data_IF_309950537324
#
_entry.id   IF_309950537324
#
_cell.length_a   1.000
_cell.length_b   1.000
_cell.length_c   1.000
_cell.angle_alpha   90.00
_cell.angle_beta   90.00
_cell.angle_gamma   90.00
#
_symmetry.space_group_name_H-M   'P 1'
#
loop_
_entity.id
_entity.type
_entity.pdbx_description
1 polymer ?
#
# COMPACT_ATOMS: atom_id res chain seq x y z
N UNK A 1 7.81 -17.04 -1.40
CA UNK A 1 8.08 -16.15 -0.51
C UNK A 1 9.81 -16.03 -0.74
N UNK A 2 10.00 -14.75 -0.94
CA UNK A 2 11.76 -14.24 -1.24
C UNK A 2 12.01 -13.74 0.34
N UNK A 3 11.60 -13.07 0.84
CA UNK A 3 12.03 -12.75 2.13
C UNK A 3 11.14 -12.44 3.12
N UNK A 4 11.10 -12.80 4.68
CA UNK A 4 10.31 -12.21 5.88
C UNK A 4 10.95 -11.37 6.57
N UNK A 5 10.29 -10.15 6.73
CA UNK A 5 11.32 -9.23 7.81
C UNK A 5 10.03 -8.38 8.61
N UNK A 6 10.41 -8.66 9.66
CA UNK A 6 10.38 -7.56 11.01
C UNK A 6 10.05 -6.19 11.03
N UNK A 7 9.04 -5.30 10.43
CA UNK A 7 8.96 -4.24 10.46
C UNK A 7 10.22 -3.07 11.20
N UNK A 8 10.59 -2.29 11.41
CA UNK A 8 11.37 -1.63 12.77
C UNK A 8 9.92 -1.13 13.06
N UNK A 9 9.81 -1.25 14.37
CA UNK A 9 8.74 -1.11 15.46
C UNK A 9 8.03 -1.45 15.92
N UNK A 10 8.48 -2.84 16.30
CA UNK A 10 7.88 -4.21 16.76
C UNK A 10 8.65 -3.63 18.58
N UNK A 11 9.39 -2.78 18.22
CA UNK A 11 10.35 -2.38 19.65
C UNK A 11 10.44 -3.14 20.35
N UNK A 12 10.80 -4.63 20.45
CA UNK A 12 10.97 -5.85 20.96
C UNK A 12 11.91 -5.03 21.68
N UNK A 13 12.30 -5.46 22.81
CA UNK A 13 13.21 -5.39 23.93
C UNK A 13 13.45 -3.85 24.37
N UNK A 14 12.61 -3.20 24.17
CA UNK A 14 12.39 -1.84 24.30
C UNK A 14 11.17 -1.29 25.35
N UNK A 15 11.15 -0.87 26.36
CA UNK A 15 10.45 -0.85 27.70
C UNK A 15 10.65 0.96 28.01
N UNK A 16 9.23 1.35 28.86
CA UNK A 16 9.07 2.50 29.83
C UNK A 16 9.97 2.61 30.72
N UNK A 17 11.39 3.16 30.91
CA UNK A 17 11.91 2.87 32.17
C UNK A 17 11.69 4.55 33.45
N UNK A 18 12.27 4.10 34.12
CA UNK A 18 12.44 5.12 35.31
C UNK A 18 13.40 5.76 35.85
N UNK A 19 14.30 6.53 35.77
CA UNK A 19 15.60 6.92 36.10
C UNK A 19 15.51 7.05 37.61
N UNK A 20 16.20 6.55 38.23
CA UNK A 20 16.23 6.70 40.06
C UNK A 20 17.10 7.96 40.42
N UNK A 21 18.55 7.42 40.28
CA UNK A 21 19.16 8.34 40.02
C UNK A 21 19.73 8.80 38.80
N UNK A 22 21.13 9.56 39.05
CA UNK A 22 21.49 10.17 37.89
C UNK A 22 22.75 10.87 38.46
N UNK A 23 24.21 10.86 38.27
CA UNK A 23 24.86 11.17 38.81
C UNK A 23 25.86 11.62 37.40
N UNK A 24 26.98 12.42 38.00
CA UNK A 24 28.10 12.44 36.83
C UNK A 24 28.97 11.32 36.57
N UNK A 25 29.40 10.95 35.27
CA UNK A 25 30.28 9.68 35.13
C UNK A 25 31.94 10.16 35.64
N UNK A 26 32.32 9.25 36.43
CA UNK A 26 33.91 9.69 37.28
C UNK A 26 35.13 9.99 36.48
N UNK A 27 34.77 9.62 35.29
CA UNK A 27 36.29 9.49 33.93
C UNK A 27 35.50 10.77 33.07
N UNK A 28 34.44 11.38 32.56
CA UNK A 28 33.59 11.79 31.19
C UNK A 28 32.70 12.97 31.89
N UNK A 29 33.25 14.19 31.81
CA UNK A 29 32.11 15.86 31.72
C UNK A 29 30.77 15.43 30.91
N UNK A 30 30.61 14.81 29.72
CA UNK A 30 29.69 14.47 28.89
C UNK A 30 28.85 13.30 29.47
N UNK A 31 29.08 12.19 30.07
CA UNK A 31 28.56 11.18 30.70
C UNK A 31 27.99 11.14 31.75
N UNK A 32 26.77 10.41 32.11
CA UNK A 32 25.50 10.47 33.63
C UNK A 32 25.72 8.39 33.73
N UNK A 33 26.26 7.67 34.76
CA UNK A 33 25.45 6.82 35.60
C UNK A 33 24.49 6.60 35.98
N UNK A 34 23.44 6.21 35.36
CA UNK A 34 22.20 5.92 35.72
C UNK A 34 21.65 4.63 36.35
N UNK A 35 20.60 4.96 37.39
CA UNK A 35 19.79 3.83 37.79
C UNK A 35 18.79 3.90 37.11
N UNK A 36 18.26 2.46 36.52
CA UNK A 36 17.06 2.87 35.84
C UNK A 36 16.45 1.64 36.85
N UNK A 37 14.97 1.79 37.48
CA UNK A 37 13.72 0.45 37.18
C UNK A 37 12.83 0.81 36.12
N UNK A 38 13.20 -0.35 35.78
CA UNK A 38 12.74 -1.29 34.30
C UNK A 38 11.14 -1.81 34.68
N UNK A 39 10.21 -1.71 35.46
CA UNK A 39 9.00 -2.14 36.36
C UNK A 39 9.29 -4.16 36.33
N UNK A 40 9.96 -4.77 36.58
CA UNK A 40 10.51 -6.21 36.13
C UNK A 40 10.48 -6.84 37.22
N UNK A 41 10.39 -5.95 38.41
CA UNK A 41 10.75 -6.30 40.02
C UNK A 41 12.02 -7.05 40.08
N UNK A 42 12.88 -6.73 39.48
CA UNK A 42 14.39 -6.43 39.60
C UNK A 42 15.10 -5.40 40.34
N UNK A 43 16.25 -5.75 40.75
CA UNK A 43 16.93 -4.39 40.85
C UNK A 43 17.09 -3.44 39.71
N UNK A 44 17.20 -2.36 40.15
CA UNK A 44 17.65 -1.28 39.33
C UNK A 44 18.55 -1.26 38.10
N UNK A 45 18.37 -1.30 36.97
CA UNK A 45 19.44 -1.77 36.14
C UNK A 45 20.32 -0.23 35.81
N UNK A 46 22.22 -0.26 35.60
CA UNK A 46 22.89 0.77 35.79
C UNK A 46 23.15 0.78 34.19
N UNK A 47 23.20 2.17 33.68
CA UNK A 47 23.05 2.74 32.27
C UNK A 47 23.88 4.06 32.48
N UNK A 48 24.84 3.75 31.44
CA UNK A 48 25.80 5.11 31.01
C UNK A 48 24.97 5.66 29.95
N UNK A 49 24.48 6.75 29.58
CA UNK A 49 23.94 7.81 29.05
C UNK A 49 24.71 9.26 28.84
N UNK A 50 24.95 9.17 27.56
CA UNK A 50 25.35 10.22 26.81
C UNK A 50 25.27 11.23 26.68
N UNK A 51 23.23 11.39 26.58
CA UNK A 51 22.49 12.38 26.41
C UNK A 51 22.76 13.72 27.82
N UNK A 52 23.08 14.83 27.19
CA UNK A 52 23.01 16.10 28.07
C UNK A 52 21.24 16.37 28.66
N UNK A 53 20.41 15.70 28.63
CA UNK A 53 18.69 15.98 29.00
C UNK A 53 18.45 14.82 30.14
N UNK A 54 19.31 13.98 30.50
CA UNK A 54 19.03 12.63 31.38
C UNK A 54 19.23 13.40 32.63
N UNK A 55 17.79 13.11 33.32
CA UNK A 55 17.74 13.71 34.58
C UNK A 55 17.31 12.40 35.58
N UNK A 56 17.52 12.31 37.15
CA UNK A 56 16.49 11.23 38.11
C UNK A 56 15.04 12.50 38.36
N UNK A 57 14.36 10.83 37.99
CA UNK A 57 12.88 11.28 38.44
C UNK A 57 12.07 11.01 36.83
N UNK A 58 12.77 11.32 35.58
CA UNK A 58 12.10 10.87 34.10
C UNK A 58 12.09 10.01 33.60
N UNK A 59 10.80 9.59 33.28
CA UNK A 59 10.23 8.21 32.14
C UNK A 59 11.09 8.78 30.84
N UNK A 60 11.43 7.42 30.74
CA UNK A 60 12.57 7.62 29.37
C UNK A 60 11.91 5.69 28.53
N UNK A 61 12.69 5.65 27.57
CA UNK A 61 12.36 4.33 26.84
C UNK A 61 14.00 3.51 26.84
N UNK A 62 14.19 2.60 27.38
CA UNK A 62 15.04 1.77 27.52
C UNK A 62 15.21 0.48 26.54
N UNK A 63 15.92 0.60 25.98
CA UNK A 63 16.69 -0.74 24.96
C UNK A 63 17.38 -1.91 26.26
N UNK A 64 16.45 -2.90 26.42
CA UNK A 64 17.47 -3.95 27.58
C UNK A 64 18.22 -4.54 26.97
N UNK A 65 19.34 -5.49 27.42
CA UNK A 65 20.21 -6.51 26.52
C UNK A 65 19.43 -7.44 25.51
N UNK A 66 20.35 -7.28 24.34
CA UNK A 66 19.65 -8.09 23.25
C UNK A 66 18.80 -7.48 22.55
N UNK A 67 18.09 -6.19 22.47
CA UNK A 67 17.54 -5.49 22.14
C UNK A 67 18.17 -5.07 20.57
N UNK A 68 17.77 -5.01 19.42
CA UNK A 68 18.06 -4.58 18.38
C UNK A 68 17.76 -3.38 17.93
N UNK A 69 18.41 -2.12 17.67
CA UNK A 69 18.37 -0.65 17.06
C UNK A 69 19.13 -0.53 15.83
N UNK A 70 18.80 0.50 15.37
CA UNK A 70 19.13 1.27 14.05
C UNK A 70 20.29 2.34 14.11
N UNK A 71 20.99 2.67 13.61
CA UNK A 71 21.26 3.65 13.13
C UNK A 71 21.56 4.13 11.38
N UNK A 72 20.70 4.96 11.34
CA UNK A 72 20.46 4.65 9.95
C UNK A 72 20.08 3.25 9.56
N UNK A 73 20.96 2.72 8.17
CA UNK A 73 20.55 1.15 7.76
C UNK A 73 21.33 0.53 8.40
N UNK A 74 21.99 0.75 9.42
CA UNK A 74 23.06 -0.15 10.16
C UNK A 74 22.31 -0.54 11.21
N UNK A 75 22.36 -1.81 11.73
CA UNK A 75 21.49 -3.00 12.76
C UNK A 75 22.76 -3.40 13.99
N UNK A 76 22.64 -3.06 15.10
CA UNK A 76 23.22 -3.23 16.29
C UNK A 76 22.22 -3.60 17.29
N UNK A 77 23.15 -4.10 17.80
CA UNK A 77 22.53 -5.46 19.26
C UNK A 77 23.00 -4.43 20.35
N UNK A 78 22.26 -4.01 20.98
CA UNK A 78 22.75 -3.58 22.79
C UNK A 78 22.83 -4.77 23.99
N UNK A 79 24.19 -4.72 23.94
CA UNK A 79 25.01 -5.64 24.64
C UNK A 79 25.71 -5.18 25.99
N UNK A 80 25.85 -5.69 27.39
CA UNK A 80 26.62 -5.17 28.00
C UNK A 80 27.91 -4.57 27.89
N UNK A 81 28.40 -3.41 28.05
CA UNK A 81 29.36 -2.80 27.51
C UNK A 81 30.12 -2.38 29.14
N UNK A 82 31.58 -1.57 28.57
CA UNK A 82 32.09 -0.74 29.60
C UNK A 82 32.16 0.24 28.92
N UNK A 83 31.93 1.64 29.20
CA UNK A 83 32.14 2.56 29.38
C UNK A 83 33.06 3.57 30.22
N UNK A 84 34.37 4.12 29.71
CA UNK A 84 35.10 4.55 30.59
C UNK A 84 35.39 4.05 31.97
N UNK A 85 35.57 2.59 31.97
CA UNK A 85 35.41 2.09 33.33
C UNK A 85 34.34 1.87 33.65
N UNK A 86 32.98 2.14 33.72
CA UNK A 86 31.63 1.76 34.51
C UNK A 86 30.80 1.17 33.58
N UNK A 87 30.15 0.19 33.89
CA UNK A 87 29.82 -1.08 33.63
C UNK A 87 28.13 -0.48 32.76
N UNK A 88 27.61 -0.73 31.95
CA UNK A 88 26.30 -0.03 31.22
C UNK A 88 25.28 -1.19 30.82
N UNK A 89 24.16 -1.64 31.18
CA UNK A 89 23.58 -2.77 30.98
C UNK A 89 22.19 -2.68 30.50
N UNK A 90 22.15 -1.48 29.52
CA UNK A 90 20.92 -1.30 28.47
C UNK A 90 21.63 0.18 27.84
N UNK A 91 20.38 0.88 27.10
CA UNK A 91 20.50 2.05 26.40
C UNK A 91 19.55 2.66 26.37
N UNK A 92 19.72 4.10 27.41
CA UNK A 92 17.73 4.78 27.25
C UNK A 92 18.32 5.63 25.51
N UNK A 93 17.18 5.32 24.74
CA UNK A 93 16.95 6.14 23.81
C UNK A 93 16.88 7.06 23.14
N UNK A 94 16.90 7.70 21.96
CA UNK A 94 15.97 8.96 21.83
C UNK A 94 15.02 8.72 20.27
N UNK A 95 14.35 9.46 19.89
CA UNK A 95 13.69 9.22 19.52
C UNK A 95 13.30 8.49 17.54
N UNK A 96 15.04 8.81 17.22
CA UNK A 96 15.29 8.51 15.75
C UNK A 96 16.38 6.62 15.92
N UNK A 97 16.49 6.80 17.01
CA UNK A 97 17.42 5.48 17.28
C UNK A 97 16.22 4.51 17.75
N UNK A 98 15.34 4.73 17.56
CA UNK A 98 14.29 3.69 17.95
C UNK A 98 12.88 3.57 16.38
N UNK A 99 13.24 5.05 15.80
CA UNK A 99 12.53 4.82 14.56
C UNK A 99 11.55 5.11 14.84
N UNK A 100 10.80 6.23 16.27
CA UNK A 100 9.39 6.83 16.28
C UNK A 100 9.20 8.23 15.68
N UNK A 101 10.45 8.79 15.63
CA UNK A 101 10.46 10.43 15.56
C UNK A 101 11.48 10.74 15.22
N UNK A 102 12.05 12.15 14.35
CA UNK A 102 13.59 12.58 13.88
C UNK A 102 14.34 13.09 14.80
N UNK A 103 13.95 13.62 16.47
CA UNK A 103 14.79 14.20 17.88
C UNK A 103 15.94 13.10 17.92
N UNK A 104 17.41 13.49 17.55
CA UNK A 104 18.40 13.21 18.04
C UNK A 104 19.34 14.10 18.72
N UNK A 105 18.34 15.45 19.51
CA UNK A 105 19.55 16.54 20.26
C UNK A 105 19.05 15.65 21.68
N UNK A 106 18.79 14.63 22.15
CA UNK A 106 18.76 13.83 23.48
C UNK A 106 17.95 12.87 23.56
N UNK A 107 17.77 12.06 24.71
CA UNK A 107 16.56 10.83 25.02
C UNK A 107 15.47 11.52 25.02
N UNK A 108 14.22 10.44 24.47
CA UNK A 108 12.89 10.66 24.56
C UNK A 108 12.82 10.59 26.19
N UNK A 109 12.12 11.83 26.53
CA UNK A 109 11.26 12.06 28.10
C UNK A 109 9.49 12.07 27.79
N UNK A 110 9.27 11.00 28.25
CA UNK A 110 7.90 10.35 28.57
C UNK A 110 6.68 11.26 29.76
N UNK A 111 5.98 11.81 29.75
CA UNK A 111 5.04 12.22 30.82
C UNK A 111 5.14 11.11 31.81
N UNK A 112 5.05 12.18 32.92
CA UNK A 112 5.43 11.45 34.62
C UNK A 112 4.55 10.54 35.12
N UNK A 113 3.22 9.85 34.59
CA UNK A 113 1.95 9.19 34.62
C UNK A 113 2.57 7.95 33.61
N UNK A 114 3.04 7.57 32.73
CA UNK A 114 3.63 6.91 31.89
C UNK A 114 3.72 5.55 33.00
N UNK A 115 3.18 4.68 32.70
CA UNK A 115 3.51 3.21 33.69
C UNK A 115 4.79 2.97 33.11
N UNK A 116 5.81 2.57 34.55
CA UNK A 116 6.79 1.88 34.60
C UNK A 116 7.08 0.54 33.73
N UNK A 117 7.54 -0.34 33.00
CA UNK A 117 7.84 -1.72 32.74
C UNK A 117 7.07 -1.47 31.14
N UNK A 118 6.06 -0.53 31.35
CA UNK A 118 4.93 -1.15 30.09
C UNK A 118 6.22 -0.87 28.44
N UNK A 119 5.85 -1.84 27.93
CA UNK A 119 6.01 -2.00 26.39
C UNK A 119 6.50 -1.14 25.29
N UNK A 120 7.36 -0.29 25.26
CA UNK A 120 7.04 0.67 24.21
C UNK A 120 6.51 0.92 22.84
N UNK A 121 6.39 -0.36 22.75
CA UNK A 121 5.39 -0.30 21.34
C UNK A 121 3.81 -0.43 21.95
N UNK A 122 3.73 -1.05 23.59
CA UNK A 122 1.92 -0.87 23.49
C UNK A 122 2.03 1.18 24.20
N UNK A 123 2.88 2.09 24.75
CA UNK A 123 3.12 3.35 24.76
C UNK A 123 2.88 3.85 22.95
N UNK A 124 3.65 3.95 21.64
CA UNK A 124 3.83 4.33 21.05
C UNK A 124 2.08 3.88 20.31
N UNK A 125 1.46 2.45 20.40
CA UNK A 125 0.17 2.14 19.90
C UNK A 125 0.63 1.65 18.74
N UNK A 126 1.76 0.90 18.66
CA UNK A 126 2.61 0.18 17.11
C UNK A 126 2.35 -1.26 17.44
N UNK A 127 1.64 -1.31 16.51
CA UNK A 127 0.69 -3.35 16.23
C UNK A 127 2.68 -3.77 15.36
N UNK A 128 2.84 -5.17 16.06
CA UNK A 128 4.35 -5.71 15.41
C UNK A 128 3.43 -5.89 13.67
N UNK A 129 4.10 -5.74 12.48
CA UNK A 129 3.58 -5.91 11.55
C UNK A 129 4.87 -6.56 10.85
N UNK A 130 4.53 -7.24 9.38
CA UNK A 130 5.73 -7.64 8.63
C UNK A 130 5.51 -7.98 7.70
N UNK A 131 7.12 -7.59 6.69
CA UNK A 131 7.23 -6.99 5.75
C UNK A 131 7.44 -8.56 4.88
N UNK A 132 6.78 -9.19 3.94
CA UNK A 132 6.17 -10.34 3.58
C UNK A 132 6.76 -9.92 1.85
N UNK A 133 7.87 -10.38 1.58
CA UNK A 133 8.29 -10.34 -0.33
C UNK A 133 7.82 -11.45 -0.70
N UNK A 134 7.36 -11.32 -1.60
CA UNK A 134 6.91 -12.63 -2.69
C UNK A 134 7.24 -12.30 -4.20
N UNK A 135 8.09 -12.98 -4.50
CA UNK A 135 8.14 -12.87 -6.04
C UNK A 135 7.30 -13.95 -6.77
N UNK A 136 5.95 -13.10 -7.78
CA UNK A 136 4.90 -12.93 -8.40
C UNK A 136 5.55 -12.94 -10.13
N UNK A 137 5.67 -14.17 -10.41
CA UNK A 137 5.55 -14.74 -11.56
C UNK A 137 4.77 -13.83 -13.09
N UNK A 138 5.56 -13.31 -14.19
CA UNK A 138 4.42 -11.99 -15.11
C UNK A 138 3.20 -12.49 -15.22
N UNK A 139 2.56 -13.97 -15.28
CA UNK A 139 1.59 -14.18 -15.65
C UNK A 139 0.80 -14.49 -14.41
N UNK A 140 0.77 -14.25 -13.18
CA UNK A 140 0.27 -13.80 -12.27
C UNK A 140 -0.33 -12.58 -12.18
N UNK A 141 -0.46 -11.47 -12.44
CA UNK A 141 -0.95 -10.29 -12.33
C UNK A 141 -2.16 -10.18 -11.55
N UNK A 142 -2.97 -11.21 -11.12
CA UNK A 142 -3.89 -10.96 -10.38
C UNK A 142 -3.63 -11.33 -8.61
N UNK A 143 -2.05 -11.38 -8.48
CA UNK A 143 -1.26 -12.14 -7.44
C UNK A 143 -0.63 -10.76 -7.00
N UNK A 144 -0.70 -9.80 -8.16
CA UNK A 144 0.44 -8.41 -7.76
C UNK A 144 -0.35 -7.63 -6.71
N UNK A 145 -1.49 -8.09 -5.33
CA UNK A 145 -1.64 -6.99 -3.85
C UNK A 145 -2.11 -7.96 -3.19
N UNK A 146 -1.98 -7.22 -2.21
CA UNK A 146 -2.64 -7.94 -0.63
C UNK A 146 -4.05 -9.29 -1.37
N UNK A 147 -5.08 -8.34 -1.64
CA UNK A 147 -6.05 -9.34 -2.12
C UNK A 147 -6.05 -10.36 -2.83
N UNK A 148 -4.91 -10.29 -3.92
CA UNK A 148 -4.54 -11.70 -4.53
C UNK A 148 -3.50 -12.51 -4.26
N UNK A 149 -3.08 -12.25 -3.35
CA UNK A 149 -2.43 -13.19 -2.23
C UNK A 149 -3.24 -13.84 -1.33
N UNK A 150 -4.27 -13.06 -0.85
CA UNK A 150 -5.29 -13.62 0.09
C UNK A 150 -6.18 -14.89 -0.76
N UNK A 151 -6.17 -14.23 -1.61
CA UNK A 151 -7.22 -15.24 -2.30
C UNK A 151 -6.49 -17.03 -3.21
N UNK A 152 -4.82 -16.84 -2.87
CA UNK A 152 -4.26 -18.00 -3.18
C UNK A 152 -3.74 -18.96 -1.97
N UNK A 153 -3.85 -17.70 -1.22
CA UNK A 153 -3.26 -18.34 0.51
C UNK A 153 -5.40 -19.13 1.03
N UNK A 154 -6.12 -18.51 0.92
CA UNK A 154 -7.09 -19.26 0.80
C UNK A 154 -7.93 -20.40 -0.42
N UNK A 155 -7.43 -20.80 -1.05
CA UNK A 155 -6.98 -21.87 -1.68
C UNK A 155 -6.18 -22.85 -1.33
N UNK A 156 -5.16 -22.70 -0.92
CA UNK A 156 -3.96 -23.22 -0.27
C UNK A 156 -4.55 -23.93 1.05
N UNK A 157 -5.73 -22.74 1.59
CA UNK A 157 -6.15 -23.71 3.05
C UNK A 157 -7.17 -24.29 2.88
N UNK A 158 -7.88 -23.72 1.82
CA UNK A 158 -9.01 -24.46 1.71
C UNK A 158 -8.73 -25.98 1.36
N UNK A 159 -7.99 -26.18 0.71
CA UNK A 159 -7.25 -27.28 -0.31
C UNK A 159 -6.78 -28.68 1.13
N UNK A 160 -6.14 -27.57 2.11
CA UNK A 160 -5.71 -28.52 3.31
C UNK A 160 -6.74 -28.69 4.25
N UNK A 161 -7.84 -28.39 4.18
CA UNK A 161 -9.00 -28.78 4.86
C UNK A 161 -9.04 -27.87 5.98
N UNK A 162 -8.43 -26.96 5.94
CA UNK A 162 -8.52 -25.45 6.99
C UNK A 162 -9.75 -24.57 6.73
N UNK A 163 -10.95 -24.76 7.67
CA UNK A 163 -11.74 -24.01 7.87
C UNK A 163 -11.17 -22.43 7.99
N UNK A 164 -11.85 -21.86 6.97
CA UNK A 164 -11.21 -20.27 6.80
C UNK A 164 -12.43 -19.56 5.64
N UNK A 165 -12.56 -18.64 5.89
CA UNK A 165 -12.91 -17.60 5.05
C UNK A 165 -12.06 -16.48 4.31
N UNK A 166 -12.39 -15.92 3.22
CA UNK A 166 -12.07 -14.63 2.18
C UNK A 166 -13.32 -13.67 2.63
N UNK A 167 -12.32 -12.83 2.96
CA UNK A 167 -13.37 -11.18 2.66
C UNK A 167 -12.26 -10.04 2.47
N UNK A 168 -12.84 -9.52 1.93
CA UNK A 168 -12.97 -8.17 1.27
C UNK A 168 -14.16 -6.60 2.46
N UNK A 169 -13.60 -5.17 2.24
CA UNK A 169 -14.32 -4.72 3.04
C UNK A 169 -15.60 -4.51 2.07
N UNK A 170 -16.35 -4.03 1.96
CA UNK A 170 -18.29 -4.13 1.85
C UNK A 170 -17.77 -2.36 1.45
N UNK A 171 -18.57 -2.52 0.07
CA UNK A 171 -18.85 -1.34 -0.46
C UNK A 171 -20.43 -0.84 -0.37
N UNK A 172 -21.05 -1.05 0.42
CA UNK A 172 -22.56 -0.72 0.99
C UNK A 172 -22.58 0.72 1.51
N UNK A 173 -21.69 0.65 1.79
CA UNK A 173 -21.94 2.74 2.44
C UNK A 173 -21.46 3.64 1.48
N UNK A 174 -21.29 3.27 -0.12
CA UNK A 174 -21.13 4.17 -0.94
C UNK A 174 -22.65 4.55 -1.34
N UNK A 175 -22.97 6.18 -1.51
CA UNK A 175 -24.34 6.77 -1.82
C UNK A 175 -23.34 7.83 -2.06
N UNK A 176 -24.51 8.45 -2.90
CA UNK A 176 -24.11 9.83 -3.74
C UNK A 176 -24.71 10.95 -3.20
N UNK A 177 -23.81 11.94 -2.36
CA UNK A 177 -24.55 12.86 -1.40
C UNK A 177 -25.14 14.01 -2.26
N UNK A 178 -24.46 14.41 -3.31
CA UNK A 178 -25.60 15.20 -3.94
C UNK A 178 -24.78 15.29 -5.58
N UNK A 179 -25.68 16.17 -6.43
CA UNK A 179 -24.56 15.92 -8.13
C UNK A 179 -24.21 17.53 -8.34
N UNK A 180 -23.62 18.36 -7.49
CA UNK A 180 -23.13 19.47 -8.14
C UNK A 180 -21.98 19.56 -8.40
N UNK A 181 -21.14 18.43 -8.89
CA UNK A 181 -19.94 18.11 -9.78
C UNK A 181 -19.60 17.19 -10.56
N UNK A 182 -20.47 17.14 -11.24
CA UNK A 182 -20.58 16.35 -12.48
C UNK A 182 -19.87 16.27 -13.59
N UNK A 183 -19.30 15.35 -13.78
CA UNK A 183 -18.30 15.35 -14.69
C UNK A 183 -18.59 13.87 -15.86
N UNK A 184 -18.54 14.32 -17.68
CA UNK A 184 -18.34 13.59 -18.76
C UNK A 184 -17.58 13.00 -18.49
N UNK A 185 -17.50 11.36 -19.38
CA UNK A 185 -16.21 10.73 -19.71
C UNK A 185 -16.55 10.48 -21.22
N UNK A 186 -15.44 10.60 -22.47
CA UNK A 186 -15.41 9.89 -23.58
C UNK A 186 -14.42 9.29 -23.84
N UNK A 187 -14.00 8.13 -24.38
CA UNK A 187 -13.72 7.31 -24.77
C UNK A 187 -13.34 7.59 -26.55
N UNK A 188 -12.14 7.78 -27.23
CA UNK A 188 -11.97 8.26 -28.79
C UNK A 188 -11.36 6.62 -28.98
N UNK A 189 -10.77 6.41 -28.03
CA UNK A 189 -10.09 4.71 -28.19
C UNK A 189 -10.16 3.70 -27.65
N UNK A 190 -11.61 3.20 -27.69
CA UNK A 190 -12.53 2.01 -26.66
C UNK A 190 -11.55 0.74 -27.23
N UNK A 191 -10.22 0.43 -28.04
CA UNK A 191 -9.05 -0.66 -28.32
C UNK A 191 -8.32 -0.31 -27.23
N UNK A 192 -8.07 0.72 -26.65
CA UNK A 192 -7.03 1.01 -25.99
C UNK A 192 -7.44 1.47 -24.54
N UNK A 193 -8.38 2.12 -23.93
CA UNK A 193 -9.20 2.00 -23.28
C UNK A 193 -10.09 1.13 -22.96
N UNK A 194 -10.68 0.15 -22.55
CA UNK A 194 -11.76 -0.39 -22.08
C UNK A 194 -12.40 -0.87 -21.47
N UNK A 195 -12.21 0.13 -20.27
CA UNK A 195 -13.11 0.66 -19.22
C UNK A 195 -12.25 2.03 -18.21
N UNK A 196 -13.46 2.44 -18.01
CA UNK A 196 -13.06 4.09 -17.46
C UNK A 196 -13.99 4.48 -16.63
N UNK A 197 -14.16 4.14 -15.08
CA UNK A 197 -14.81 4.40 -13.81
C UNK A 197 -14.34 6.07 -13.71
N UNK A 198 -14.95 6.53 -13.02
CA UNK A 198 -15.22 8.05 -12.23
C UNK A 198 -15.80 8.40 -11.36
N UNK A 199 -15.57 9.44 -10.15
CA UNK A 199 -16.63 9.48 -9.66
C UNK A 199 -15.61 10.96 -8.53
N UNK A 200 -16.55 12.35 -8.34
CA UNK A 200 -16.04 12.94 -7.88
C UNK A 200 -16.64 13.20 -6.65
N UNK A 201 -15.77 13.83 -5.50
CA UNK A 201 -15.96 14.31 -4.59
C UNK A 201 -15.98 15.69 -4.00
N UNK A 202 -16.31 16.52 -3.61
CA UNK A 202 -16.26 18.29 -3.26
C UNK A 202 -16.33 18.56 -1.78
N UNK A 203 -15.31 19.56 -1.34
CA UNK A 203 -14.91 19.62 -0.33
C UNK A 203 -14.09 18.74 0.41
N UNK A 204 -13.42 18.26 -0.20
CA UNK A 204 -12.02 17.82 0.60
C UNK A 204 -11.26 18.84 0.98
N UNK A 205 -10.90 18.15 2.45
CA UNK A 205 -9.31 18.79 2.64
C UNK A 205 -8.30 17.79 2.86
N UNK A 206 -7.21 18.42 1.79
CA UNK A 206 -6.12 17.88 1.63
C UNK A 206 -4.93 18.43 2.62
N UNK A 207 -4.33 17.23 3.24
CA UNK A 207 -3.58 17.03 4.27
C UNK A 207 -2.63 15.76 4.62
N UNK A 208 -2.13 15.76 6.28
CA UNK A 208 -0.95 14.97 5.82
C UNK A 208 -2.12 13.50 6.57
N UNK A 209 -1.71 12.45 6.17
CA UNK A 209 -2.33 11.31 6.07
C UNK A 209 -2.41 10.09 7.82
N UNK A 210 -3.19 9.79 8.37
CA UNK A 210 -3.69 9.33 9.50
C UNK A 210 -2.23 8.31 9.55
N UNK A 211 -1.92 8.56 10.83
CA UNK A 211 -0.62 7.73 10.79
C UNK A 211 -0.52 6.12 10.71
N UNK A 212 -1.74 5.38 11.22
CA UNK A 212 -1.87 4.42 10.34
C UNK A 212 -1.77 4.10 8.89
N UNK A 213 -2.19 5.19 7.98
CA UNK A 213 -2.20 4.99 6.54
C UNK A 213 -0.65 4.95 6.22
N UNK A 214 0.04 6.08 6.93
CA UNK A 214 1.35 6.70 6.44
C UNK A 214 2.19 5.41 7.14
N UNK A 215 1.76 4.13 7.89
CA UNK A 215 2.43 3.22 8.47
C UNK A 215 2.58 2.31 7.45
N UNK A 216 1.36 1.87 7.09
CA UNK A 216 0.80 0.55 6.00
C UNK A 216 2.29 1.11 4.50
N UNK A 217 2.19 2.58 3.99
CA UNK A 217 2.72 2.37 3.22
C UNK A 217 4.37 2.85 3.04
N UNK A 218 4.80 3.07 4.08
CA UNK A 218 6.19 3.29 4.49
C UNK A 218 6.73 1.82 4.77
N UNK A 219 5.71 0.67 5.06
CA UNK A 219 6.30 -0.16 5.58
C UNK A 219 6.71 -1.21 3.89
N UNK A 220 5.42 -0.80 3.20
CA UNK A 220 5.76 -1.53 1.39
C UNK A 220 6.83 -0.75 1.04
N UNK A 221 7.40 0.35 1.47
CA UNK A 221 8.36 1.04 0.68
C UNK A 221 8.03 2.07 0.04
N UNK A 222 6.82 2.58 0.14
CA UNK A 222 5.90 4.00 -0.07
C UNK A 222 6.42 5.44 0.23
N UNK A 223 6.60 6.47 0.26
CA UNK A 223 6.60 7.86 0.55
C UNK A 223 5.26 7.95 0.90
N UNK A 224 5.03 8.26 1.91
CA UNK A 224 3.35 9.50 2.46
C UNK A 224 3.52 10.56 1.43
N UNK A 225 2.50 11.21 1.12
CA UNK A 225 2.59 12.43 0.22
C UNK A 225 1.55 13.37 0.70
N UNK A 226 -0.11 13.34 0.66
CA UNK A 226 -1.20 13.35 1.52
C UNK A 226 -2.01 12.44 1.50
N UNK A 227 -3.49 12.94 2.49
CA UNK A 227 -4.43 11.85 2.00
C UNK A 227 -5.18 11.42 0.88
N UNK A 228 -4.96 12.05 -0.03
CA UNK A 228 -5.62 11.98 -1.76
C UNK A 228 -4.86 10.14 -1.95
N UNK A 229 -3.60 11.02 -2.32
CA UNK A 229 -2.42 10.16 -2.83
C UNK A 229 -2.25 8.69 -2.49
N UNK A 230 -2.41 8.86 -1.19
CA UNK A 230 -2.37 8.01 0.00
C UNK A 230 -3.42 6.64 -0.11
N UNK A 231 -4.12 7.59 -0.15
CA UNK A 231 -5.59 6.54 -0.47
C UNK A 231 -5.44 5.83 -1.71
N UNK A 232 -5.03 6.59 -2.88
CA UNK A 232 -5.11 5.79 -3.92
C UNK A 232 -3.85 4.76 -3.77
N UNK A 233 -2.74 5.19 -3.12
CA UNK A 233 -1.58 3.91 -3.45
C UNK A 233 -2.01 3.08 -2.68
N UNK A 234 -2.67 2.88 -1.37
CA UNK A 234 -3.55 2.01 -0.32
C UNK A 234 -4.12 1.11 -1.37
N UNK A 235 -5.41 1.75 -1.89
CA UNK A 235 -5.92 0.86 -2.99
C UNK A 235 -5.68 -0.20 -3.83
N UNK A 236 -4.26 0.42 -4.70
CA UNK A 236 -4.03 -0.20 -5.62
C UNK A 236 -3.14 -1.13 -4.97
N UNK A 237 -2.55 -0.76 -4.11
CA UNK A 237 -1.67 -2.36 -3.29
C UNK A 237 -2.51 -3.13 -2.29
N UNK A 238 -3.98 -3.00 -1.91
CA UNK A 238 -4.38 -3.17 -1.25
C UNK A 238 -5.75 -4.71 -2.15
N UNK A 239 -5.76 -3.97 -3.35
CA UNK A 239 -7.04 -4.72 -4.55
C UNK A 239 -5.98 -4.85 -5.63
N UNK A 240 -4.87 -4.36 -6.01
CA UNK A 240 -4.23 -4.63 -7.40
C UNK A 240 -4.55 -3.22 -8.40
N UNK A 241 -5.52 -2.39 -8.63
CA UNK A 241 -6.28 -1.61 -9.23
C UNK A 241 -5.60 -0.49 -9.26
N UNK A 242 -4.65 -0.04 -9.77
CA UNK A 242 -4.18 1.67 -9.84
C UNK A 242 -5.56 2.57 -10.14
N UNK A 243 -5.37 3.38 -8.85
CA UNK A 243 -6.11 4.78 -9.15
C UNK A 243 -5.37 5.70 -9.31
N UNK A 244 -6.38 7.19 -10.23
CA UNK A 244 -5.46 8.40 -10.30
C UNK A 244 -6.98 9.42 -9.51
N UNK A 245 -5.96 10.19 -9.32
CA UNK A 245 -6.88 11.31 -8.30
C UNK A 245 -6.39 12.73 -9.09
N UNK A 246 -7.36 13.68 -9.99
CA UNK A 246 -7.30 14.70 -10.45
C UNK A 246 -7.52 16.35 -9.32
N UNK A 247 -7.13 16.91 -9.52
CA UNK A 247 -8.06 18.32 -9.52
C UNK A 247 -9.00 18.45 -9.56
N UNK A 248 -10.46 18.86 -9.51
CA UNK A 248 -11.39 18.95 -10.39
C UNK A 248 -11.59 20.01 -11.42
N UNK A 249 -10.92 20.84 -10.64
CA UNK A 249 -10.98 22.41 -10.85
C UNK A 249 -10.20 22.62 -12.06
N UNK A 250 -9.04 21.64 -12.08
CA UNK A 250 -8.49 21.54 -13.58
C UNK A 250 -9.01 21.06 -14.73
N UNK A 251 -10.46 20.41 -14.64
CA UNK A 251 -10.73 19.54 -15.64
C UNK A 251 -11.50 20.44 -16.20
N UNK A 252 -10.87 21.31 -17.23
CA UNK A 252 -11.64 22.32 -18.07
C UNK A 252 -12.96 21.62 -18.72
N UNK A 253 -14.20 22.25 -19.09
CA UNK A 253 -14.99 21.88 -19.62
C UNK A 253 -16.09 20.84 -18.80
N UNK A 254 -15.61 20.45 -17.58
CA UNK A 254 -16.59 19.46 -17.11
C UNK A 254 -16.02 17.60 -18.14
N UNK A 255 -15.32 17.47 -18.53
CA UNK A 255 -14.59 16.55 -19.42
C UNK A 255 -13.47 15.81 -19.31
N UNK A 256 -13.68 14.15 -18.97
CA UNK A 256 -12.48 13.74 -19.50
C UNK A 256 -12.61 13.07 -20.51
N UNK A 257 -11.29 13.64 -21.86
CA UNK A 257 -11.44 13.11 -22.93
C UNK A 257 -10.34 11.96 -23.07
N UNK A 258 -10.97 10.36 -23.13
CA UNK A 258 -9.42 9.70 -23.09
C UNK A 258 -8.66 9.06 -24.77
N UNK A 259 -7.94 9.69 -25.23
CA UNK A 259 -7.96 9.66 -26.64
C UNK A 259 -5.99 9.53 -26.98
N UNK A 260 -5.94 9.69 -27.96
CA UNK A 260 -4.33 9.93 -28.49
C UNK A 260 -4.08 11.49 -28.90
N UNK A 261 -2.73 11.90 -28.67
CA UNK A 261 -2.48 13.26 -29.77
C UNK A 261 -1.13 13.10 -30.76
N UNK A 262 -1.11 14.01 -31.76
CA UNK A 262 -0.58 13.78 -32.58
C UNK A 262 0.67 13.05 -32.26
N UNK A 263 2.05 12.74 -33.49
CA UNK A 263 3.45 12.76 -33.04
C UNK A 263 3.97 14.21 -32.96
N UNK A 264 4.54 14.15 -32.10
CA UNK A 264 5.54 14.99 -31.49
C UNK A 264 5.13 15.98 -30.50
N UNK A 265 3.78 15.82 -30.15
CA UNK A 265 3.16 16.54 -28.93
C UNK A 265 3.75 16.57 -27.95
N UNK A 266 3.96 17.68 -27.43
CA UNK A 266 4.55 17.97 -26.09
C UNK A 266 3.70 18.26 -24.98
N UNK A 267 4.54 16.81 -24.07
CA UNK A 267 3.76 17.23 -22.69
C UNK A 267 4.72 16.81 -21.50
N UNK A 268 4.54 17.76 -20.12
CA UNK A 268 5.07 17.83 -19.26
C UNK A 268 4.10 16.64 -18.01
N UNK A 269 5.43 16.19 -17.57
CA UNK A 269 4.98 14.91 -16.89
C UNK A 269 5.08 16.13 -15.02
N UNK A 270 4.69 14.72 -13.91
CA UNK A 270 4.73 15.34 -12.54
C UNK A 270 6.31 15.34 -12.10
N UNK A 271 7.17 14.80 -12.74
CA UNK A 271 8.51 14.88 -12.92
C UNK A 271 9.21 15.54 -13.38
N UNK A 272 8.58 16.63 -14.12
CA UNK A 272 8.91 18.23 -14.34
C UNK A 272 9.52 17.65 -15.37
N UNK A 273 9.57 16.33 -16.42
CA UNK A 273 10.23 16.48 -17.39
C UNK A 273 9.64 16.53 -18.76
N UNK A 274 9.67 17.49 -19.87
CA UNK A 274 9.18 17.28 -21.17
C UNK A 274 9.46 15.88 -21.98
N UNK A 275 8.25 16.05 -22.50
CA UNK A 275 8.16 14.63 -23.44
C UNK A 275 8.12 14.94 -24.35
N UNK A 276 8.17 14.18 -25.80
CA UNK A 276 7.36 14.08 -27.09
C UNK A 276 6.78 13.08 -26.97
N UNK A 277 5.22 13.01 -27.43
CA UNK A 277 4.48 12.16 -27.24
C UNK A 277 4.39 11.25 -28.71
N UNK A 278 4.14 9.83 -29.24
CA UNK A 278 3.75 9.09 -29.63
C UNK A 278 2.10 9.35 -30.17
N UNK A 279 1.79 9.34 -31.59
CA UNK A 279 0.44 8.96 -31.77
C UNK A 279 -0.24 8.14 -31.13
N UNK A 280 0.38 7.03 -30.67
CA UNK A 280 0.60 5.63 -29.91
C UNK A 280 0.29 6.05 -28.55
N UNK A 281 0.47 7.35 -27.85
CA UNK A 281 0.51 7.24 -26.52
C UNK A 281 -0.82 7.83 -25.89
N UNK A 282 -1.92 6.85 -25.09
CA UNK A 282 -3.14 6.87 -24.41
C UNK A 282 -3.20 7.88 -23.49
N UNK A 283 -3.51 8.97 -23.84
CA UNK A 283 -4.10 9.71 -23.03
C UNK A 283 -5.15 10.10 -22.13
N UNK A 284 -5.66 10.71 -20.99
CA UNK A 284 -6.29 11.63 -20.28
C UNK A 284 -6.10 12.61 -20.43
N UNK A 285 -7.21 13.35 -20.96
CA UNK A 285 -7.23 15.18 -21.41
C UNK A 285 -8.69 15.43 -20.94
N UNK A 286 -8.50 16.68 -20.41
CA UNK A 286 -9.62 17.88 -20.55
C UNK A 286 -10.26 18.19 -21.68
N UNK A 287 -11.16 18.75 -21.91
CA UNK A 287 -11.99 19.31 -22.91
C UNK A 287 -10.66 20.40 -23.66
N UNK A 288 -9.47 20.87 -23.06
CA UNK A 288 -8.74 21.29 -23.56
C UNK A 288 -7.13 21.39 -23.78
N UNK A 289 -6.46 20.09 -23.14
CA UNK A 289 -5.09 20.01 -22.78
C UNK A 289 -5.25 18.48 -22.18
N UNK A 290 -3.94 17.68 -22.62
CA UNK A 290 -3.81 16.22 -22.05
C UNK A 290 -3.73 16.75 -20.34
N UNK A 291 -4.24 15.96 -19.56
CA UNK A 291 -3.77 15.68 -18.34
C UNK A 291 -2.74 14.60 -17.07
N UNK A 292 -2.81 13.50 -18.13
CA UNK A 292 -2.12 12.27 -17.98
C UNK A 292 -1.82 11.45 -19.05
N UNK A 293 -0.69 10.50 -19.10
CA UNK A 293 0.19 9.46 -19.75
C UNK A 293 -0.96 8.35 -19.07
N UNK A 294 -2.04 7.57 -19.98
CA UNK A 294 -3.00 6.74 -19.32
C UNK A 294 -1.82 5.47 -18.80
N UNK A 295 -2.09 5.13 -17.47
CA UNK A 295 -1.70 4.30 -16.65
C UNK A 295 -0.26 4.12 -16.69
N UNK A 296 0.30 5.18 -17.17
CA UNK A 296 2.22 5.54 -17.05
C UNK A 296 2.42 6.68 -15.96
N UNK A 297 2.16 7.83 -15.91
CA UNK A 297 2.42 8.69 -15.18
C UNK A 297 1.35 9.78 -15.65
N UNK A 298 0.78 10.74 -14.33
CA UNK A 298 0.42 12.01 -14.50
C UNK A 298 1.31 13.17 -15.05
N UNK A 299 0.55 14.32 -15.40
CA UNK A 299 1.11 15.70 -15.92
C UNK A 299 1.19 16.39 -14.96
N UNK A 300 2.19 17.65 -14.49
CA UNK A 300 2.61 18.80 -13.79
C UNK A 300 1.14 19.60 -14.20
N UNK A 301 0.55 19.71 -13.01
CA UNK A 301 -0.29 20.95 -12.63
C UNK A 301 -2.43 19.91 -12.58
N UNK A 302 -2.02 18.93 -13.43
CA UNK A 302 -3.47 18.50 -12.81
C UNK A 302 -3.88 16.99 -11.61
N UNK A 303 -2.59 17.73 -11.19
CA UNK A 303 -2.49 16.52 -9.67
C UNK A 303 -3.03 17.58 -8.45
N UNK A 304 -3.61 15.91 -7.54
CA UNK A 304 -3.61 17.23 -6.53
C UNK A 304 -3.17 18.04 -5.45
N UNK A 305 -2.86 19.08 -4.89
CA UNK A 305 -2.15 20.04 -3.88
C UNK A 305 -3.05 20.49 -2.71
N UNK A 306 -2.35 21.07 -2.15
CA UNK A 306 -3.38 21.54 -0.63
C UNK A 306 -4.19 22.29 -0.92
N UNK A 307 -4.44 22.80 -1.71
CA UNK A 307 -5.71 23.90 -2.07
C UNK A 307 -6.32 22.99 -2.80
N UNK A 308 -5.89 22.33 -3.10
CA UNK A 308 -6.88 21.02 -3.86
C UNK A 308 -8.62 21.10 -3.00
N UNK A 309 -9.98 21.39 -3.40
CA UNK A 309 -10.84 21.03 -2.37
C UNK A 309 -12.39 19.92 -3.14
N UNK A 310 -11.73 20.11 -4.27
CA UNK A 310 -12.70 19.11 -5.33
C UNK A 310 -12.12 18.03 -6.48
N UNK A 311 -12.13 16.82 -6.13
CA UNK A 311 -11.25 15.31 -6.79
C UNK A 311 -12.06 14.92 -7.53
N UNK A 312 -11.51 14.51 -8.69
CA UNK A 312 -12.03 13.34 -9.42
C UNK A 312 -10.86 12.25 -9.11
N UNK A 313 -11.68 11.19 -8.82
CA UNK A 313 -11.18 9.91 -8.65
C UNK A 313 -11.41 9.16 -10.44
N UNK A 314 -10.12 8.31 -10.85
CA UNK A 314 -10.16 7.32 -11.76
C UNK A 314 -10.26 6.29 -11.72
N UNK A 315 -10.53 5.26 -11.66
CA UNK A 315 -10.38 3.65 -12.13
C UNK A 315 -10.50 3.14 -13.32
N UNK A 316 -9.36 2.64 -14.11
CA UNK A 316 -9.81 2.08 -15.43
C UNK A 316 -9.10 0.91 -15.64
N UNK A 317 -9.47 0.70 -16.97
CA UNK A 317 -8.82 -0.72 -17.66
C UNK A 317 -8.31 -0.70 -18.76
N UNK A 318 -6.83 0.00 -19.01
CA UNK A 318 -6.40 0.10 -20.20
C UNK A 318 -5.20 -0.95 -20.53
N UNK A 319 -5.37 -1.23 -22.42
CA UNK A 319 -5.03 -2.39 -22.65
C UNK A 319 -3.96 -2.33 -22.50
N UNK A 320 -3.29 -3.95 -21.60
CA UNK A 320 -1.63 -3.73 -21.56
C UNK A 320 -0.53 -3.51 -22.09
N UNK A 321 -0.42 -4.37 -23.61
CA UNK A 321 0.05 -3.41 -24.66
C UNK A 321 0.19 -2.22 -25.05
N UNK A 322 -0.27 -1.00 -25.25
CA UNK A 322 -0.24 -0.06 -24.98
C UNK A 322 0.17 0.59 -23.80
N UNK A 323 -0.21 0.57 -22.41
CA UNK A 323 0.50 0.67 -21.44
C UNK A 323 2.01 0.36 -21.18
N UNK A 324 2.54 -0.58 -21.79
CA UNK A 324 3.55 -1.57 -21.81
C UNK A 324 3.94 -0.36 -22.42
N UNK A 325 3.67 -0.15 -24.29
CA UNK A 325 4.67 0.48 -24.69
C UNK A 325 4.93 1.95 -24.44
N UNK A 326 4.04 3.13 -24.28
CA UNK A 326 4.20 4.18 -23.63
C UNK A 326 5.41 3.88 -22.63
N UNK A 327 4.98 3.33 -21.45
CA UNK A 327 6.18 3.32 -20.27
C UNK A 327 7.64 2.91 -20.68
N UNK A 328 7.82 2.04 -21.95
CA UNK A 328 9.06 1.79 -22.48
C UNK A 328 9.43 2.74 -23.47
N UNK A 329 8.75 3.56 -23.86
CA UNK A 329 8.91 4.74 -25.10
C UNK A 329 9.41 6.08 -24.15
N UNK A 330 8.57 6.18 -23.12
CA UNK A 330 9.44 7.27 -22.32
C UNK A 330 10.31 6.67 -21.12
N UNK A 331 11.06 5.72 -21.28
CA UNK A 331 11.37 4.93 -20.04
C UNK A 331 10.99 4.94 -18.39
N UNK A 332 9.77 4.86 -18.63
CA UNK A 332 8.85 4.99 -16.86
C UNK A 332 8.45 3.74 -16.49
N UNK A 333 9.06 3.72 -15.48
CA UNK A 333 8.49 2.08 -14.41
C UNK A 333 7.58 2.87 -13.46
N UNK A 334 6.50 2.82 -13.12
CA UNK A 334 5.79 2.96 -12.08
C UNK A 334 5.01 2.15 -11.81
N UNK A 335 4.69 1.98 -10.35
CA UNK A 335 3.63 0.89 -9.42
C UNK A 335 2.22 0.78 -10.56
N UNK A 336 1.66 1.91 -11.04
CA UNK A 336 0.41 1.91 -12.23
C UNK A 336 1.07 1.09 -13.35
N UNK A 337 1.86 1.36 -14.10
CA UNK A 337 2.41 1.10 -15.23
C UNK A 337 2.84 -0.85 -15.38
N UNK A 338 3.47 -0.82 -14.63
CA UNK A 338 3.57 -2.69 -13.48
C UNK A 338 2.50 -3.44 -13.36
N UNK A 339 1.37 -2.87 -12.92
CA UNK A 339 0.35 -3.78 -12.87
C UNK A 339 -0.40 -3.37 -14.35
N UNK A 340 -0.69 -2.26 -14.78
CA UNK A 340 -1.22 -2.33 -16.47
C UNK A 340 -0.89 -3.27 -17.60
N UNK A 341 0.11 -3.03 -17.51
CA UNK A 341 1.06 -4.05 -18.94
C UNK A 341 0.67 -5.19 -18.33
N UNK A 342 0.49 -5.75 -17.31
CA UNK A 342 0.57 -7.31 -17.27
C UNK A 342 -1.01 -7.88 -17.00
N UNK A 343 -1.84 -6.57 -17.10
CA UNK A 343 -3.06 -7.09 -17.20
C UNK A 343 -3.69 -6.53 -15.63
N UNK A 344 -4.73 -5.59 -15.39
CA UNK A 344 -5.50 -5.57 -14.17
C UNK A 344 -7.16 -6.08 -14.11
N UNK A 345 -7.52 -6.73 -12.74
CA UNK A 345 -8.89 -6.76 -12.68
C UNK A 345 -10.02 -6.16 -13.86
N UNK A 346 -10.13 -6.85 -14.89
CA UNK A 346 -11.42 -6.14 -16.06
C UNK A 346 -12.37 -5.60 -14.78
N UNK A 347 -12.97 -6.24 -14.04
CA UNK A 347 -14.21 -6.40 -12.94
C UNK A 347 -13.90 -5.07 -11.78
N UNK A 348 -12.55 -5.59 -11.30
CA UNK A 348 -12.40 -4.55 -10.15
C UNK A 348 -12.51 -2.85 -9.81
N UNK A 349 -12.34 -2.10 -11.11
CA UNK A 349 -12.91 -0.80 -11.34
C UNK A 349 -13.37 -0.43 -9.99
N UNK A 350 -14.76 -0.58 -10.35
CA UNK A 350 -16.26 0.28 -9.41
C UNK A 350 -15.65 -0.64 -7.70
N UNK A 351 -15.19 -1.22 -7.44
CA UNK A 351 -15.24 -1.80 -6.13
C UNK A 351 -14.22 -0.99 -5.81
N UNK A 352 -12.73 -0.92 -6.07
CA UNK A 352 -11.46 -0.48 -6.29
C UNK A 352 -11.97 1.77 -6.26
N UNK A 353 -13.10 1.81 -6.78
CA UNK A 353 -12.93 3.36 -6.93
C UNK A 353 -14.22 3.27 -5.59
N UNK A 354 -14.83 2.73 -5.69
CA UNK A 354 -15.79 3.17 -4.25
C UNK A 354 -14.86 2.62 -3.00
N UNK A 355 -14.01 2.03 -3.08
CA UNK A 355 -13.24 2.02 -1.70
C UNK A 355 -12.26 3.09 -1.59
N UNK A 356 -11.85 3.89 -2.82
CA UNK A 356 -11.17 5.05 -2.43
C UNK A 356 -12.15 6.33 -2.14
N UNK A 357 -13.12 6.34 -2.70
CA UNK A 357 -14.40 7.63 -2.18
C UNK A 357 -15.36 7.31 -1.03
N UNK A 358 -15.01 5.85 -0.56
CA UNK A 358 -15.34 5.68 1.00
C UNK A 358 -14.45 6.38 2.01
N UNK A 359 -12.84 6.13 1.13
CA UNK A 359 -11.94 6.43 2.46
C UNK A 359 -11.13 8.05 2.42
N UNK A 360 -11.73 8.28 0.86
CA UNK A 360 -11.68 9.83 1.12
C UNK A 360 -12.56 10.50 1.86
N UNK A 361 -13.97 10.21 1.92
CA UNK A 361 -14.99 10.85 2.77
C UNK A 361 -14.69 10.71 4.32
N UNK A 362 -14.18 9.38 4.78
CA UNK A 362 -13.73 9.55 5.94
C UNK A 362 -12.31 10.38 6.58
N UNK A 363 -11.50 10.58 5.37
CA UNK A 363 -9.97 10.81 6.03
C UNK A 363 -9.97 12.16 5.61
N UNK A 364 -10.78 13.32 4.17
CA UNK A 364 -10.17 13.91 4.04
C UNK A 364 -11.69 14.51 3.96
N UNK A 365 -12.96 14.27 4.50
CA UNK A 365 -13.66 14.93 4.81
C UNK A 365 -14.60 14.99 3.19
N UNK A 366 -15.70 15.30 2.79
CA UNK A 366 -15.65 15.89 1.05
C UNK A 366 -17.11 14.85 1.09
N UNK A 367 -17.90 15.45 -0.08
CA UNK A 367 -19.28 14.91 -0.56
C UNK A 367 -19.13 14.11 -1.82
N UNK A 368 -19.62 12.83 -2.13
CA UNK A 368 -19.44 12.15 -3.37
C UNK A 368 -20.85 13.36 -4.05
N UNK A 369 -20.15 13.60 -5.20
CA UNK A 369 -20.85 14.98 -5.69
C UNK A 369 -21.79 14.54 -7.20
N UNK A 370 -20.84 13.24 -7.65
CA UNK A 370 -21.94 12.61 -8.91
C UNK A 370 -22.17 10.93 -9.25
N UNK A 371 -23.46 10.62 -9.71
CA UNK A 371 -23.40 8.97 -10.25
C UNK A 371 -21.83 8.90 -10.43
N UNK A 372 -21.41 7.32 -10.31
CA UNK A 372 -20.23 6.80 -11.16
C UNK A 372 -20.75 6.78 -12.14
N UNK A 373 -19.64 7.69 -13.25
CA UNK A 373 -19.59 7.24 -14.42
C UNK A 373 -18.81 5.98 -14.59
N UNK A 374 -19.16 4.99 -15.35
CA UNK A 374 -18.60 3.65 -15.83
C UNK A 374 -18.81 3.81 -17.43
N UNK A 375 -18.03 4.31 -18.08
CA UNK A 375 -17.95 3.72 -19.38
C UNK A 375 -17.13 2.44 -20.23
N UNK A 376 -17.97 1.39 -20.73
CA UNK A 376 -16.85 0.23 -21.14
C UNK A 376 -16.93 -0.05 -22.64
N UNK A 377 -15.61 -0.82 -23.08
CA UNK A 377 -15.87 -1.30 -24.35
C UNK A 377 -16.75 -2.62 -24.78
N UNK A 378 -17.13 -2.83 -25.59
CA UNK A 378 -17.70 -4.09 -26.38
C UNK A 378 -16.83 -4.84 -26.34
N UNK A 379 -15.26 -4.59 -26.19
CA UNK A 379 -14.48 -5.47 -25.97
C UNK A 379 -13.94 -6.26 -24.88
N UNK A 380 -14.62 -5.36 -24.42
CA UNK A 380 -14.27 -5.86 -22.35
C UNK A 380 -14.79 -6.95 -21.94
N UNK A 381 -13.77 -8.30 -21.79
CA UNK A 381 -14.36 -9.37 -21.49
C UNK A 381 -13.85 -9.69 -20.15
N UNK A 382 -14.98 -10.07 -19.24
CA UNK A 382 -15.06 -10.53 -17.80
C UNK A 382 -14.42 -11.56 -17.37
N UNK A 383 -14.71 -12.11 -18.42
CA UNK A 383 -14.65 -14.04 -18.05
C UNK A 383 -14.50 -14.96 -19.70
N UNK A 384 -14.26 -15.80 -19.30
CA UNK A 384 -13.85 -16.47 -20.31
C UNK A 384 -14.02 -18.08 -20.62
N UNK A 385 -14.93 -19.60 -21.00
CA UNK A 385 -14.71 -20.58 -21.24
C UNK A 385 -13.54 -21.28 -21.29
N UNK A 386 -13.46 -22.76 -20.43
CA UNK A 386 -12.01 -23.24 -20.17
C UNK A 386 -12.97 -24.49 -20.18
N UNK A 387 -12.75 -26.16 -21.29
CA UNK A 387 -12.91 -27.09 -20.94
C UNK A 387 -11.38 -27.48 -20.44
N UNK A 388 -11.49 -28.68 -19.23
CA UNK A 388 -10.52 -29.56 -18.55
C UNK A 388 -11.01 -30.82 -18.28
N UNK A 389 -10.05 -31.50 -18.80
CA UNK A 389 -10.18 -33.34 -18.57
C UNK A 389 -9.54 -33.21 -17.67
N UNK A 390 -9.95 -34.27 -16.79
CA UNK A 390 -9.38 -35.11 -15.79
C UNK A 390 -8.49 -35.79 -15.81
N UNK A 391 -8.15 -36.13 -17.27
CA UNK A 391 -7.06 -36.69 -17.53
C UNK A 391 -5.92 -35.97 -17.73
N UNK A 392 -5.61 -35.09 -18.38
CA UNK A 392 -5.03 -33.98 -18.41
C UNK A 392 -4.54 -33.39 -17.22
N UNK A 393 -5.23 -33.12 -16.42
CA UNK A 393 -4.69 -32.86 -14.93
C UNK A 393 -3.47 -34.16 -14.44
N UNK A 394 -4.34 -35.24 -14.53
CA UNK A 394 -3.21 -36.79 -14.00
C UNK A 394 -2.14 -36.29 -14.50
N UNK A 395 -1.94 -36.41 -16.24
CA UNK A 395 -1.08 -36.64 -16.70
C UNK A 395 -0.12 -35.55 -16.77
N UNK A 396 -0.53 -34.31 -16.68
CA UNK A 396 0.41 -33.11 -16.47
C UNK A 396 0.89 -33.02 -15.06
N UNK A 397 0.19 -33.27 -13.79
CA UNK A 397 0.85 -33.68 -12.60
C UNK A 397 1.41 -34.64 -12.03
N UNK A 398 1.46 -35.55 -13.13
CA UNK A 398 2.00 -36.76 -12.74
C UNK A 398 1.61 -37.61 -11.60
N UNK A 399 0.22 -37.45 -11.16
CA UNK A 399 -0.22 -38.21 -10.09
C UNK A 399 -1.92 -37.63 -10.25
N UNK A 400 -2.64 -39.15 -9.66
CA UNK A 400 -4.15 -38.84 -9.82
C UNK A 400 -4.41 -37.96 -8.57
N UNK A 401 -5.41 -37.31 -8.75
CA UNK A 401 -5.89 -36.18 -7.90
C UNK A 401 -7.29 -36.60 -8.14
N UNK A 402 -7.99 -36.81 -7.01
CA UNK A 402 -9.53 -37.05 -6.80
C UNK A 402 -10.19 -35.68 -7.36
N UNK A 403 -11.21 -36.07 -8.34
CA UNK A 403 -12.43 -35.22 -8.92
C UNK A 403 -12.98 -34.03 -7.73
N UNK A 404 -13.63 -34.50 -6.41
CA UNK A 404 -13.69 -33.88 -6.07
C UNK A 404 -12.93 -32.40 -5.10
N UNK A 405 -11.15 -33.23 -5.04
CA UNK A 405 -10.31 -32.05 -5.08
C UNK A 405 -10.13 -30.96 -5.46
N UNK A 406 -10.05 -31.57 -7.15
CA UNK A 406 -9.83 -30.76 -8.15
C UNK A 406 -11.33 -29.99 -8.12
N UNK A 407 -12.52 -30.18 -7.94
CA UNK A 407 -13.51 -28.86 -7.72
C UNK A 407 -13.34 -27.69 -6.56
N UNK A 408 -13.06 -28.36 -5.62
CA UNK A 408 -12.73 -27.60 -4.67
C UNK A 408 -11.79 -26.67 -4.61
N UNK A 409 -10.13 -26.56 -5.58
CA UNK A 409 -9.78 -26.29 -5.36
C UNK A 409 -9.66 -25.10 -6.75
N UNK A 410 -10.75 -25.39 -7.47
CA UNK A 410 -11.07 -24.32 -8.58
C UNK A 410 -12.08 -23.37 -8.49
N UNK A 411 -12.99 -24.00 -6.91
CA UNK A 411 -13.77 -23.36 -6.90
C UNK A 411 -13.47 -22.54 -5.95
N UNK A 412 -12.22 -22.51 -5.37
CA UNK A 412 -11.74 -21.83 -4.30
C UNK A 412 -10.72 -21.01 -5.22
N UNK A 413 -10.24 -20.92 -5.98
CA UNK A 413 -9.48 -20.14 -7.02
C UNK A 413 -10.84 -19.12 -7.90
N UNK A 414 -12.14 -19.04 -7.69
CA UNK A 414 -12.92 -18.57 -8.01
C UNK A 414 -13.36 -19.10 -9.65
N UNK A 415 -12.96 -20.13 -9.88
CA UNK A 415 -13.54 -20.61 -11.49
C UNK A 415 -14.70 -20.99 -11.07
N UNK A 416 -15.66 -20.58 -11.73
CA UNK A 416 -17.09 -21.30 -11.68
C UNK A 416 -17.26 -22.82 -12.64
N UNK A 417 -17.35 -23.59 -11.60
CA UNK A 417 -17.84 -24.77 -12.35
C UNK A 417 -19.32 -25.02 -13.49
N UNK A 418 -19.18 -24.78 -14.90
CA UNK A 418 -20.53 -24.56 -15.84
C UNK A 418 -21.45 -25.57 -15.36
N UNK A 419 -20.36 -26.83 -15.84
CA UNK A 419 -20.80 -28.22 -16.27
C UNK A 419 -19.91 -29.10 -15.96
N UNK A 420 -19.99 -30.19 -15.31
CA UNK A 420 -19.54 -31.75 -15.40
C UNK A 420 -19.98 -33.01 -16.22
N UNK A 421 -18.81 -33.70 -16.77
CA UNK A 421 -19.43 -35.07 -17.27
C UNK A 421 -18.03 -35.99 -16.28
N UNK A 422 -18.67 -37.38 -17.03
CA UNK A 422 -17.38 -38.27 -16.92
C UNK A 422 -16.06 -38.10 -17.10
N UNK A 423 -15.51 -37.26 -18.12
CA UNK A 423 -14.45 -36.56 -18.58
C UNK A 423 -13.20 -35.19 -18.18
N UNK A 424 -14.27 -34.70 -17.57
CA UNK A 424 -13.84 -32.85 -17.74
C UNK A 424 -14.81 -32.41 -16.95
N UNK A 425 -14.35 -31.33 -17.34
CA UNK A 425 -15.57 -30.08 -16.13
C UNK A 425 -15.27 -28.63 -17.26
N UNK A 426 -16.54 -27.79 -17.77
CA UNK A 426 -16.49 -26.88 -18.39
C UNK A 426 -16.55 -25.79 -16.84
N UNK A 427 -15.66 -24.95 -17.49
CA UNK A 427 -15.27 -23.35 -16.27
C UNK A 427 -15.43 -22.28 -16.94
N UNK A 428 -16.41 -21.83 -16.56
CA UNK A 428 -15.86 -20.30 -16.47
C UNK A 428 -15.23 -19.38 -15.98
N UNK A 429 -13.88 -19.00 -16.20
CA UNK A 429 -12.61 -18.75 -15.78
C UNK A 429 -12.51 -16.61 -15.60
N UNK A 430 -12.45 -16.23 -14.51
CA UNK A 430 -12.42 -14.71 -14.29
C UNK A 430 -11.26 -14.35 -15.19
N UNK A 431 -11.78 -13.16 -16.08
CA UNK A 431 -10.41 -12.59 -17.13
C UNK A 431 -9.21 -12.14 -16.38
N UNK A 432 -8.97 -11.61 -14.79
CA UNK A 432 -8.22 -11.35 -14.29
C UNK A 432 -6.92 -12.81 -13.87
N UNK A 433 -7.71 -14.16 -14.66
CA UNK A 433 -6.38 -14.88 -14.67
C UNK A 433 -5.88 -15.28 -16.05
N UNK A 434 -5.35 -14.01 -16.43
CA UNK A 434 -4.88 -13.97 -17.75
C UNK A 434 -3.83 -15.36 -18.27
N UNK A 435 -3.45 -16.18 -17.34
CA UNK A 435 -2.66 -17.44 -17.29
C UNK A 435 -3.26 -18.62 -17.43
N UNK A 436 -4.88 -18.58 -17.15
CA UNK A 436 -5.68 -19.82 -17.79
C UNK A 436 -6.72 -19.67 -18.98
N UNK A 437 -5.99 -20.09 -20.32
CA UNK A 437 -6.59 -19.95 -21.20
C UNK A 437 -7.39 -21.69 -21.60
#
# INVERSE_FOLDING_TARGET
VEEVQTIRGGLKGLVVGKVLTCEVHPDSDHMHVTTVDLGDGNEPTQIVCGAHNVAAGQKVIVATLGTKLYDGDKEFVIKKSKLRGVESYGMICAEDEIGVGNGHDGIMVLPEDTPVGMPAATYFNLESDWLIEVDITPNRADACSHWGVARDLYAYLVRNGIKTTLHRPDDKAFAVDNHELPVAVEIERPEACLRYCAVTLKGCEIKESPKWLQEKLITIGLRPINNIVDITNYVMMAYGQPLHCFDADMIAGGKIVVKTLPEGSSFVTLDGEKRELSDRDLLICNAEEPMCIAGVLGGKGSGTYDTTRDVLFESAYFHPTWVRKSARRHGLSTDASFRFERGVDPDGQLYALKQAALLAKELAGGEIAMEIVDVQSPELKKSFDVELEYQYVHELIGKEIPHDLIRTILTALDMQIVSENEKGLSLRVPAYRVDVQ
#
